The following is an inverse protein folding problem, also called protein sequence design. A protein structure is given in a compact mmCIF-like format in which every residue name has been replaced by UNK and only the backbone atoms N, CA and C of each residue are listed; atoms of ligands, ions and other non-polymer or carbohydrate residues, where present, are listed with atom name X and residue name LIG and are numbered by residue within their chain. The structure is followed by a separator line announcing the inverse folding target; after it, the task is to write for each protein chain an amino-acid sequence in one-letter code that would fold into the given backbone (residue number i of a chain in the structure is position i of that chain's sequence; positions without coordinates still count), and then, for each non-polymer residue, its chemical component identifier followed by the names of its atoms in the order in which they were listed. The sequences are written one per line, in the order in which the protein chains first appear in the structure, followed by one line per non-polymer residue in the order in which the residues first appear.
data_IF_647156944743
#
_entry.id   IF_647156944743
#
_cell.length_a   1.000
_cell.length_b   1.000
_cell.length_c   1.000
_cell.angle_alpha   90.00
_cell.angle_beta   90.00
_cell.angle_gamma   90.00
#
_symmetry.space_group_name_H-M   'P 1'
#
loop_
_entity.id
_entity.type
_entity.pdbx_description
1 polymer ?
#
# COMPACT_ATOMS: atom_id res chain seq x y z
N UNK A 1 -19.02 -17.40 -48.57
CA UNK A 1 -20.03 -17.65 -47.21
C UNK A 1 -18.99 -18.03 -45.72
N UNK A 2 -17.99 -17.73 -45.94
CA UNK A 2 -16.75 -17.96 -44.83
C UNK A 2 -16.28 -16.93 -43.98
N UNK A 3 -16.29 -15.64 -44.45
CA UNK A 3 -15.99 -14.67 -43.54
C UNK A 3 -16.51 -13.91 -42.59
N UNK A 4 -17.74 -14.08 -42.48
CA UNK A 4 -18.53 -13.67 -41.34
C UNK A 4 -18.47 -14.69 -39.78
N UNK A 5 -18.36 -15.82 -40.36
CA UNK A 5 -17.83 -16.60 -39.39
C UNK A 5 -16.55 -16.68 -38.76
N UNK A 6 -15.04 -15.70 -39.23
CA UNK A 6 -13.79 -15.61 -38.69
C UNK A 6 -14.03 -14.40 -37.81
N UNK A 7 -14.72 -13.51 -38.14
CA UNK A 7 -15.03 -12.16 -37.35
C UNK A 7 -15.47 -12.29 -36.31
N UNK A 8 -16.71 -13.08 -36.31
CA UNK A 8 -17.55 -13.49 -34.67
C UNK A 8 -16.67 -14.30 -33.72
N UNK A 9 -15.17 -14.93 -33.92
CA UNK A 9 -14.84 -15.64 -33.13
C UNK A 9 -13.12 -14.54 -32.92
N UNK A 10 -13.22 -12.94 -33.22
CA UNK A 10 -12.39 -11.98 -32.77
C UNK A 10 -13.10 -11.77 -31.40
N UNK A 11 -14.38 -11.69 -31.96
CA UNK A 11 -14.65 -10.71 -30.61
C UNK A 11 -14.94 -11.91 -29.37
N UNK A 12 -14.75 -13.12 -29.38
CA UNK A 12 -14.48 -14.31 -28.32
C UNK A 12 -13.19 -14.64 -27.69
N UNK A 13 -12.47 -14.16 -28.56
CA UNK A 13 -10.58 -14.27 -28.23
C UNK A 13 -10.57 -13.09 -27.65
N UNK A 14 -10.67 -11.92 -27.87
CA UNK A 14 -10.83 -10.25 -27.06
C UNK A 14 -11.54 -10.25 -25.44
N UNK A 15 -12.20 -11.16 -24.93
CA UNK A 15 -12.50 -11.34 -23.73
C UNK A 15 -11.30 -12.18 -23.13
N UNK A 16 -10.47 -12.86 -23.52
CA UNK A 16 -9.16 -13.00 -22.95
C UNK A 16 -8.17 -12.09 -22.59
N UNK A 17 -8.38 -11.08 -23.24
CA UNK A 17 -7.56 -10.00 -23.54
C UNK A 17 -7.79 -8.88 -22.48
N UNK A 18 -9.31 -9.15 -22.35
CA UNK A 18 -9.92 -8.08 -21.11
C UNK A 18 -9.90 -8.87 -19.53
N UNK A 19 -10.46 -9.90 -19.44
CA UNK A 19 -9.92 -11.13 -18.49
C UNK A 19 -8.77 -10.69 -17.65
N UNK A 20 -7.70 -10.40 -18.50
CA UNK A 20 -6.18 -9.93 -17.47
C UNK A 20 -5.94 -8.46 -16.87
N UNK A 21 -6.90 -7.89 -17.15
CA UNK A 21 -7.40 -6.81 -16.13
C UNK A 21 -8.08 -6.93 -14.53
N UNK A 22 -9.12 -8.64 -14.90
CA UNK A 22 -9.26 -8.61 -14.00
C UNK A 22 -9.28 -9.01 -12.17
N UNK A 23 -7.60 -9.88 -12.74
CA UNK A 23 -6.84 -10.74 -11.59
C UNK A 23 -6.45 -9.03 -11.43
N UNK A 24 -5.83 -8.39 -12.02
CA UNK A 24 -4.43 -7.14 -11.78
C UNK A 24 -5.47 -6.35 -11.14
N UNK A 25 -6.02 -6.07 -11.10
CA UNK A 25 -7.19 -4.87 -10.52
C UNK A 25 -7.13 -5.03 -8.89
N UNK A 26 -7.94 -6.37 -8.68
CA UNK A 26 -7.90 -7.10 -7.62
C UNK A 26 -6.22 -7.15 -6.47
N UNK A 27 -5.35 -7.36 -7.12
CA UNK A 27 -3.47 -7.49 -6.95
C UNK A 27 -3.64 -5.99 -6.59
N UNK A 28 -3.86 -5.22 -7.61
CA UNK A 28 -3.73 -3.54 -7.27
C UNK A 28 -4.42 -2.73 -5.75
N UNK A 29 -5.34 -3.45 -5.84
CA UNK A 29 -6.23 -3.05 -4.54
C UNK A 29 -5.95 -3.72 -2.96
N UNK A 30 -5.61 -5.13 -3.23
CA UNK A 30 -4.43 -5.59 -1.92
C UNK A 30 -3.47 -5.04 -2.25
N UNK A 31 -2.66 -4.60 -2.94
CA UNK A 31 -1.05 -3.79 -2.65
C UNK A 31 -1.28 -2.37 -2.14
N UNK A 32 -2.65 -1.66 -2.57
CA UNK A 32 -2.66 -0.05 -1.98
C UNK A 32 -3.31 -0.42 -0.67
N UNK A 33 -4.34 -1.43 -0.37
CA UNK A 33 -4.82 -1.81 1.23
C UNK A 33 -3.54 -1.88 1.64
N UNK A 34 -2.49 -2.86 1.62
CA UNK A 34 -1.34 -2.97 2.24
C UNK A 34 -0.33 -2.10 2.61
N UNK A 35 0.10 -1.22 1.57
CA UNK A 35 0.81 0.21 1.99
C UNK A 35 0.19 1.62 2.64
N UNK A 36 -1.50 1.27 2.93
CA UNK A 36 -2.24 2.08 3.88
C UNK A 36 -1.92 1.20 5.34
N UNK A 37 -2.18 0.00 5.16
CA UNK A 37 -1.52 -0.81 7.06
C UNK A 37 -0.41 -0.05 7.44
N UNK A 38 0.54 -0.51 5.85
CA UNK A 38 2.03 -0.27 6.85
C UNK A 38 2.15 1.43 7.38
N UNK A 39 2.18 2.20 6.32
CA UNK A 39 1.45 3.74 7.08
C UNK A 39 0.82 3.95 8.36
N UNK A 40 0.01 3.34 8.38
CA UNK A 40 -0.54 3.87 9.64
C UNK A 40 -0.06 3.21 10.84
N UNK A 41 0.72 1.82 10.66
CA UNK A 41 1.32 1.52 11.85
C UNK A 41 2.51 2.18 11.97
N UNK A 42 3.01 2.60 10.66
CA UNK A 42 4.47 3.22 10.84
C UNK A 42 4.27 4.87 11.93
N UNK A 43 2.93 5.22 11.23
CA UNK A 43 2.31 6.73 11.94
C UNK A 43 2.59 6.22 13.57
N UNK A 44 1.69 4.96 14.04
CA UNK A 44 1.40 4.57 15.37
C UNK A 44 2.77 4.24 16.15
N UNK A 45 3.72 3.61 15.29
CA UNK A 45 4.94 3.37 15.68
C UNK A 45 5.85 4.94 16.58
N UNK A 46 5.88 4.99 15.35
CA UNK A 46 5.93 7.00 15.68
C UNK A 46 5.89 7.84 17.05
N UNK A 47 4.40 7.49 16.63
CA UNK A 47 3.47 8.02 17.80
C UNK A 47 4.25 7.86 19.31
N UNK A 48 4.65 6.36 19.44
CA UNK A 48 4.70 5.64 20.60
C UNK A 48 6.11 6.33 21.13
N UNK A 49 7.09 6.30 20.03
CA UNK A 49 8.10 7.10 20.31
C UNK A 49 8.67 8.21 20.38
N UNK A 50 7.55 8.76 20.16
CA UNK A 50 7.69 10.73 20.48
C UNK A 50 7.07 10.49 21.92
N UNK A 51 6.18 9.66 21.92
CA UNK A 51 5.65 9.80 23.61
C UNK A 51 6.22 9.34 24.97
N UNK A 52 7.51 8.06 24.01
CA UNK A 52 8.29 7.60 25.15
C UNK A 52 9.49 8.76 25.25
N UNK A 53 10.05 9.50 23.85
CA UNK A 53 10.60 10.88 24.15
C UNK A 53 10.32 12.21 24.98
N UNK A 54 8.55 11.70 24.69
CA UNK A 54 8.00 13.06 25.68
C UNK A 54 8.63 12.61 27.28
N UNK A 55 8.31 11.06 27.65
CA UNK A 55 8.54 11.05 29.20
C UNK A 55 9.84 11.07 29.44
N UNK A 56 10.37 10.98 28.90
CA UNK A 56 12.33 10.40 28.96
C UNK A 56 12.96 12.16 29.39
N UNK A 57 12.36 12.99 28.58
CA UNK A 57 12.56 14.56 28.42
C UNK A 57 12.67 15.22 29.71
N UNK A 58 13.80 15.03 30.18
CA UNK A 58 13.52 15.32 31.99
C UNK A 58 14.08 14.32 32.93
N UNK A 59 14.01 13.06 32.48
CA UNK A 59 13.84 11.62 33.18
C UNK A 59 15.23 11.20 33.09
N UNK A 60 16.00 11.33 32.13
CA UNK A 60 17.44 10.82 31.49
C UNK A 60 18.63 11.18 31.97
N UNK A 61 19.60 10.75 32.32
CA UNK A 61 20.92 11.22 32.71
C UNK A 61 21.31 12.10 31.87
N UNK A 62 22.07 13.29 32.72
CA UNK A 62 22.82 14.55 32.02
C UNK A 62 23.74 13.90 30.99
N UNK A 63 23.20 14.20 29.83
CA UNK A 63 23.93 14.38 28.16
C UNK A 63 23.24 14.47 27.06
N UNK A 64 22.29 13.50 27.36
CA UNK A 64 21.53 13.31 26.06
C UNK A 64 20.16 14.57 25.49
N UNK A 65 20.57 14.84 25.12
CA UNK A 65 19.99 16.26 24.52
C UNK A 65 18.52 15.81 23.58
N UNK A 66 17.52 16.42 23.77
CA UNK A 66 15.89 16.39 23.61
C UNK A 66 16.08 15.84 22.53
N UNK A 67 15.11 14.22 22.40
CA UNK A 67 14.80 13.38 21.35
C UNK A 67 14.08 14.53 19.93
N UNK A 68 15.00 14.45 19.17
CA UNK A 68 14.34 15.23 18.22
C UNK A 68 13.05 14.60 17.41
N UNK A 69 12.07 15.27 17.92
CA UNK A 69 10.59 14.49 17.27
C UNK A 69 11.14 14.35 15.53
N UNK A 70 10.61 12.69 15.33
CA UNK A 70 10.97 12.55 14.17
C UNK A 70 9.97 12.80 13.20
N UNK A 71 9.90 13.94 12.45
CA UNK A 71 8.91 14.77 11.15
C UNK A 71 8.85 13.10 10.78
#
# INVERSE_FOLDING_TARGET
MKKLMTMARQFRDDDNGAAMVEYSILIGIIAAASILVIIAIGGWVGGQFTGLCASLNGHGATGHTACAAAT
#
